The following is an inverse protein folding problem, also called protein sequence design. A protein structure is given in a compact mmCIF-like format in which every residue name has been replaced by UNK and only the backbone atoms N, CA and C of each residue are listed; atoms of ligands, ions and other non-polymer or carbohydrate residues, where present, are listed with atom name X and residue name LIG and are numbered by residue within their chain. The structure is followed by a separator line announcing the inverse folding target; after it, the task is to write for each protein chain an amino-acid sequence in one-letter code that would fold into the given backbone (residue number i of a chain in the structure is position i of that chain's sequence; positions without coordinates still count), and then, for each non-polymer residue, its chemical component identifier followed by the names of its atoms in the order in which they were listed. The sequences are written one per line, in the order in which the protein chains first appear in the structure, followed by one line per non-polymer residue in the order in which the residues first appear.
data_IF_901513428477
#
_entry.id   IF_901513428477
#
_cell.length_a   1.000
_cell.length_b   1.000
_cell.length_c   1.000
_cell.angle_alpha   90.00
_cell.angle_beta   90.00
_cell.angle_gamma   90.00
#
_symmetry.space_group_name_H-M   'P 1'
#
loop_
_entity.id
_entity.type
_entity.pdbx_description
1 polymer ?
#
# COMPACT_ATOMS: atom_id res chain seq x y z
N UNK A 1 4.15 -16.39 -10.12
CA UNK A 1 4.48 -15.12 -9.77
C UNK A 1 3.77 -14.13 -10.32
N UNK A 2 4.45 -14.87 -12.51
CA UNK A 2 4.14 -13.52 -13.16
C UNK A 2 2.49 -13.03 -13.51
N UNK A 3 1.93 -13.94 -13.47
CA UNK A 3 -0.09 -13.89 -13.10
C UNK A 3 -0.15 -12.85 -12.27
N UNK A 4 0.35 -13.40 -10.93
CA UNK A 4 -0.09 -12.46 -9.79
C UNK A 4 1.03 -11.21 -9.39
N UNK A 5 1.54 -10.65 -10.14
CA UNK A 5 2.09 -9.96 -10.61
C UNK A 5 1.18 -8.72 -11.50
N UNK A 6 0.85 -9.48 -12.50
CA UNK A 6 0.03 -8.83 -13.99
C UNK A 6 -1.37 -8.62 -12.92
N UNK A 7 -1.85 -9.76 -12.24
CA UNK A 7 -3.14 -9.19 -11.71
C UNK A 7 -3.45 -7.68 -10.78
N UNK A 8 -2.50 -7.60 -10.10
CA UNK A 8 -2.34 -6.68 -9.19
C UNK A 8 -1.59 -5.50 -9.66
N UNK A 9 -1.64 -5.29 -10.97
CA UNK A 9 -0.60 -4.21 -11.72
C UNK A 9 0.76 -3.52 -11.54
N UNK A 10 1.60 -4.62 -10.58
CA UNK A 10 2.53 -5.09 -10.15
C UNK A 10 2.65 -3.78 -8.99
N UNK A 11 1.45 -4.03 -8.06
CA UNK A 11 1.48 -2.71 -7.02
C UNK A 11 1.29 -3.66 -5.71
N UNK A 12 2.25 -3.38 -4.72
CA UNK A 12 1.97 -4.18 -3.35
C UNK A 12 1.03 -3.60 -3.04
N UNK A 13 0.55 -4.83 -2.43
CA UNK A 13 -1.33 -5.24 -1.53
C UNK A 13 -0.87 -3.86 -0.10
N UNK A 14 0.31 -3.66 0.84
CA UNK A 14 0.20 -3.45 1.68
C UNK A 14 1.23 -2.00 1.63
N UNK A 15 1.54 -1.67 0.66
CA UNK A 15 2.49 -0.09 0.62
C UNK A 15 1.83 0.71 -0.62
N UNK A 16 0.60 -0.07 -1.55
CA UNK A 16 0.30 0.53 -2.80
C UNK A 16 1.28 1.44 -3.07
N UNK A 17 2.42 0.95 -3.57
CA UNK A 17 3.25 1.80 -4.60
C UNK A 17 3.93 0.15 -5.52
N UNK A 18 4.05 0.07 -6.67
CA UNK A 18 4.47 -0.37 -7.53
C UNK A 18 6.16 -1.09 -7.69
N UNK A 19 5.98 -2.49 -7.96
CA UNK A 19 7.28 -3.06 -7.35
C UNK A 19 7.96 -3.48 -8.68
N UNK A 20 9.07 -3.18 -8.99
CA UNK A 20 10.15 -3.28 -10.30
C UNK A 20 10.61 -4.87 -10.11
N UNK A 21 9.87 -5.64 -11.08
CA UNK A 21 10.77 -7.18 -11.11
C UNK A 21 12.01 -7.58 -10.94
N UNK A 22 12.86 -6.68 -12.06
CA UNK A 22 14.01 -6.80 -11.65
C UNK A 22 15.15 -6.54 -10.30
N UNK A 23 14.26 -5.55 -9.67
CA UNK A 23 14.96 -5.47 -8.30
C UNK A 23 15.19 -6.82 -6.99
N UNK A 24 14.29 -8.16 -7.21
CA UNK A 24 14.00 -8.75 -6.52
C UNK A 24 13.45 -8.95 -5.41
N UNK A 25 12.67 -7.75 -5.14
CA UNK A 25 12.06 -7.13 -3.98
C UNK A 25 10.31 -7.79 -4.54
N UNK A 26 10.01 -8.81 -5.20
CA UNK A 26 8.61 -9.19 -5.21
C UNK A 26 8.30 -10.05 -4.80
N UNK A 27 7.36 -10.59 -3.84
CA UNK A 27 6.66 -11.99 -3.28
C UNK A 27 5.69 -11.80 -3.17
N UNK A 28 4.91 -13.10 -2.61
CA UNK A 28 4.00 -13.49 -2.46
C UNK A 28 3.47 -13.70 -1.16
N UNK A 29 2.68 -12.86 -0.08
CA UNK A 29 2.34 -13.28 0.54
C UNK A 29 0.78 -14.28 0.83
N UNK A 30 0.78 -15.03 1.98
CA UNK A 30 -0.40 -15.53 1.87
C UNK A 30 -0.90 -15.25 3.07
N UNK A 31 -1.88 -14.76 2.68
CA UNK A 31 -2.89 -13.72 3.91
C UNK A 31 -2.99 -13.74 5.26
N UNK A 32 -3.63 -15.57 5.04
CA UNK A 32 -3.63 -16.53 6.05
C UNK A 32 -2.56 -17.01 6.16
N UNK A 33 -1.74 -17.48 7.22
CA UNK A 33 -0.22 -18.10 7.04
C UNK A 33 -0.68 -19.36 6.72
N UNK A 34 0.19 -19.76 5.89
CA UNK A 34 0.24 -21.63 5.65
C UNK A 34 0.77 -22.29 7.03
N UNK A 35 1.46 -22.08 7.80
CA UNK A 35 1.77 -22.28 8.91
C UNK A 35 0.44 -22.94 9.95
N UNK A 36 -0.79 -22.01 9.66
CA UNK A 36 -1.62 -22.30 10.46
C UNK A 36 -3.19 -22.92 9.33
N UNK A 37 -3.26 -22.70 8.66
CA UNK A 37 -4.14 -23.39 7.66
C UNK A 37 -3.64 -23.81 6.31
N UNK A 38 -2.85 -25.10 5.85
CA UNK A 38 -2.33 -25.49 5.28
C UNK A 38 -3.27 -26.07 3.90
N UNK A 39 -4.36 -25.71 3.63
CA UNK A 39 -5.95 -26.22 2.96
C UNK A 39 -5.87 -24.79 2.36
N UNK A 40 -5.49 -23.66 2.71
CA UNK A 40 -5.71 -22.20 1.92
C UNK A 40 -4.04 -22.18 1.20
N UNK A 41 -3.13 -23.27 1.19
CA UNK A 41 -2.34 -22.65 1.30
C UNK A 41 -1.82 -22.46 -0.39
N UNK A 42 -2.83 -22.63 -1.66
CA UNK A 42 -3.44 -22.92 -2.65
C UNK A 42 -4.24 -21.71 -3.19
N UNK A 43 -5.01 -21.40 -2.84
CA UNK A 43 -6.38 -20.65 -2.84
C UNK A 43 -5.54 -19.45 -3.20
N UNK A 44 -5.87 -18.66 -4.71
CA UNK A 44 -5.80 -17.18 -5.27
C UNK A 44 -6.42 -16.08 -4.15
N UNK A 45 -7.43 -16.73 -3.64
CA UNK A 45 -7.86 -15.51 -2.92
C UNK A 45 -7.43 -15.02 -1.74
N UNK A 46 -6.20 -16.26 -1.37
CA UNK A 46 -5.35 -15.85 -0.02
C UNK A 46 -3.90 -15.07 -0.59
N UNK A 47 -3.85 -15.28 -1.23
CA UNK A 47 -2.42 -14.37 -2.42
C UNK A 47 -2.25 -12.68 -2.09
N UNK A 48 -1.14 -12.44 -1.64
CA UNK A 48 -1.52 -10.74 -1.98
C UNK A 48 0.29 -10.71 -2.46
N UNK A 49 -0.10 -9.69 -3.68
CA UNK A 49 1.28 -9.32 -4.18
C UNK A 49 1.90 -8.39 -3.14
N UNK A 50 3.25 -8.73 -2.30
CA UNK A 50 3.71 -7.72 -1.22
C UNK A 50 5.27 -7.69 -1.59
N UNK A 51 6.00 -6.52 -1.59
CA UNK A 51 7.31 -6.41 -1.60
C UNK A 51 7.86 -6.99 -0.12
N UNK A 52 9.40 -7.42 -0.50
CA UNK A 52 10.19 -8.68 0.51
C UNK A 52 9.89 -8.23 1.81
N UNK A 53 9.99 -6.43 1.99
CA UNK A 53 9.93 -6.06 3.21
C UNK A 53 8.67 -6.27 4.46
N UNK A 54 7.71 -5.45 3.77
CA UNK A 54 6.14 -5.67 4.02
C UNK A 54 5.61 -7.55 4.21
N UNK A 55 5.71 -8.41 3.09
CA UNK A 55 5.64 -9.79 3.76
C UNK A 55 6.65 -10.46 5.03
N UNK A 56 7.80 -9.46 5.44
CA UNK A 56 8.91 -10.09 6.36
C UNK A 56 8.27 -9.58 7.55
N UNK A 57 7.70 -8.50 7.72
CA UNK A 57 7.24 -7.79 8.24
C UNK A 57 5.50 -8.49 9.04
N UNK A 58 4.97 -8.47 7.93
CA UNK A 58 3.42 -9.74 8.39
C UNK A 58 4.13 -10.84 8.58
N UNK A 59 4.55 -11.81 8.05
CA UNK A 59 4.90 -12.84 8.70
C UNK A 59 3.52 -13.50 8.86
N UNK A 60 3.62 -14.26 9.50
CA UNK A 60 2.11 -15.35 10.19
C UNK A 60 1.35 -14.36 11.20
N UNK A 61 1.45 -13.06 11.26
CA UNK A 61 0.85 -12.38 12.13
C UNK A 61 -0.75 -12.31 11.18
N UNK A 62 -2.11 -12.05 12.10
CA UNK A 62 -3.38 -12.47 11.44
C UNK A 62 -3.90 -10.76 11.85
N UNK A 63 -3.08 -10.09 12.76
CA UNK A 63 -3.93 -8.27 13.07
C UNK A 63 -3.58 -7.34 12.11
N UNK A 64 -2.95 -7.66 10.79
CA UNK A 64 -3.00 -6.90 9.85
C UNK A 64 -4.33 -7.24 9.06
N UNK A 65 -4.94 -5.81 9.19
CA UNK A 65 -6.04 -5.84 8.29
C UNK A 65 -5.94 -6.10 6.45
N UNK A 66 -6.57 -6.92 6.07
CA UNK A 66 -6.59 -7.40 4.15
C UNK A 66 -6.61 -6.73 3.81
N UNK A 67 -6.02 -6.29 2.71
CA UNK A 67 -6.46 -5.26 1.55
C UNK A 67 -7.40 -5.20 0.72
N UNK A 68 -7.78 -7.02 0.76
CA UNK A 68 -9.45 -6.60 -0.09
C UNK A 68 -10.44 -7.04 0.44
N UNK A 69 -10.47 -6.29 1.78
CA UNK A 69 -11.73 -6.62 2.40
C UNK A 69 -11.42 -4.76 3.40
N UNK A 70 -10.49 -4.00 3.36
CA UNK A 70 -10.22 -2.85 3.96
C UNK A 70 -11.38 -1.95 3.14
N UNK A 71 -11.98 -1.29 4.26
CA UNK A 71 -12.97 -0.13 4.22
C UNK A 71 -12.25 0.85 3.49
N UNK A 72 -12.69 1.76 2.26
CA UNK A 72 -12.22 2.96 2.20
C UNK A 72 -12.44 3.82 3.39
N UNK A 73 -10.71 4.93 2.93
CA UNK A 73 -10.62 5.74 3.73
C UNK A 73 -10.04 5.31 5.10
N UNK A 74 -9.56 4.38 5.29
CA UNK A 74 -9.33 3.86 6.47
C UNK A 74 -7.85 4.61 6.98
N UNK A 75 -7.00 4.84 5.79
CA UNK A 75 -5.90 5.15 6.22
C UNK A 75 -5.62 6.82 5.89
N UNK A 76 -4.92 8.25 6.21
CA UNK A 76 -4.79 9.05 5.71
C UNK A 76 -3.13 9.23 5.59
N UNK A 77 -2.86 10.26 4.37
CA UNK A 77 -1.44 10.79 4.53
C UNK A 77 -1.17 11.89 4.57
N UNK A 78 0.10 12.31 5.33
CA UNK A 78 0.40 13.66 5.04
C UNK A 78 1.59 13.71 4.37
N UNK A 79 0.97 14.37 3.00
CA UNK A 79 1.96 14.52 1.46
C UNK A 79 3.58 14.95 1.74
N UNK A 80 3.69 15.76 2.53
CA UNK A 80 5.01 16.15 2.37
C UNK A 80 5.63 15.65 3.12
N UNK A 81 5.29 14.79 4.25
CA UNK A 81 6.29 13.88 5.03
C UNK A 81 6.26 12.47 4.47
N UNK A 82 5.26 12.42 4.07
CA UNK A 82 4.98 10.64 3.75
C UNK A 82 4.31 9.78 5.14
N UNK A 83 3.93 10.84 6.15
CA UNK A 83 3.71 10.03 7.19
C UNK A 83 1.79 9.98 6.81
N UNK A 84 1.72 8.40 7.53
CA UNK A 84 0.52 7.71 7.19
C UNK A 84 -0.37 7.30 8.54
N UNK A 85 -1.46 7.58 8.70
CA UNK A 85 -2.20 7.60 10.33
C UNK A 85 -3.70 6.65 9.91
N UNK A 86 -4.03 6.72 10.86
CA UNK A 86 -4.94 5.81 10.84
C UNK A 86 -6.03 7.37 10.41
N UNK A 87 -7.31 7.02 9.48
CA UNK A 87 -8.53 8.11 9.57
C UNK A 87 -9.04 8.52 11.17
N UNK A 88 -9.00 9.97 11.67
CA UNK A 88 -9.68 10.13 12.95
C UNK A 88 -10.80 10.25 13.13
N UNK A 89 -12.01 9.74 11.95
CA UNK A 89 -13.22 9.81 11.99
C UNK A 89 -13.95 8.76 11.84
N UNK A 90 -12.64 7.38 12.36
CA UNK A 90 -13.24 5.98 12.21
C UNK A 90 -13.77 6.11 13.98
N UNK A 91 -14.20 4.76 14.15
CA UNK A 91 -14.89 4.49 15.50
C UNK A 91 -13.60 3.75 16.24
N UNK A 92 -13.61 4.36 17.64
CA UNK A 92 -12.55 3.28 18.48
C UNK A 92 -11.75 2.41 18.03
N UNK A 93 -12.63 1.30 17.74
CA UNK A 93 -12.45 0.03 17.32
C UNK A 93 -11.29 -0.23 16.06
N UNK A 94 -12.13 0.24 15.05
CA UNK A 94 -11.62 0.60 13.51
C UNK A 94 -10.07 1.34 13.59
N UNK A 95 -10.12 2.48 14.56
CA UNK A 95 -8.66 3.28 14.82
C UNK A 95 -7.81 2.36 15.00
N UNK A 96 -8.03 1.67 16.34
CA UNK A 96 -7.06 0.65 16.98
C UNK A 96 -6.86 -0.06 15.85
N UNK A 97 -7.64 -0.96 15.33
CA UNK A 97 -7.34 -1.85 14.04
C UNK A 97 -6.19 -1.53 13.00
N UNK A 98 -6.59 -0.21 12.71
CA UNK A 98 -5.80 0.75 11.59
C UNK A 98 -4.58 0.97 12.25
N UNK A 99 -4.43 1.45 13.42
CA UNK A 99 -2.90 1.46 14.26
C UNK A 99 -2.41 0.04 14.28
N UNK A 100 -2.43 -0.90 14.82
CA UNK A 100 -2.61 -2.17 14.79
C UNK A 100 -1.58 -2.77 13.33
N UNK A 101 -2.18 -2.03 12.56
CA UNK A 101 -2.19 -2.13 10.70
C UNK A 101 -0.68 -1.66 10.53
N UNK A 102 -0.45 -0.94 10.83
CA UNK A 102 0.29 0.66 10.90
C UNK A 102 1.56 -0.05 11.15
N UNK A 103 1.75 -0.13 12.67
CA UNK A 103 2.88 -0.66 13.64
C UNK A 103 3.47 -2.00 13.20
N UNK A 104 2.26 -3.26 12.85
CA UNK A 104 2.81 -4.42 12.45
C UNK A 104 3.52 -4.43 11.31
N UNK A 105 2.98 -3.83 10.21
CA UNK A 105 4.06 -3.74 8.94
C UNK A 105 4.34 -2.45 8.89
N UNK A 106 4.74 -2.27 10.01
CA UNK A 106 5.96 -0.65 9.96
C UNK A 106 5.98 0.36 8.93
N UNK A 107 4.67 1.05 8.62
CA UNK A 107 3.88 1.27 7.45
C UNK A 107 4.03 2.89 7.44
N UNK A 108 4.83 3.28 8.28
CA UNK A 108 5.71 4.60 8.98
C UNK A 108 6.66 4.92 9.25
N UNK A 109 7.56 3.78 8.98
CA UNK A 109 8.95 4.06 8.99
C UNK A 109 9.20 5.15 8.14
N UNK A 110 10.67 5.21 8.31
CA UNK A 110 11.39 6.22 7.76
C UNK A 110 11.60 6.28 6.03
N UNK A 111 12.16 4.75 5.65
CA UNK A 111 12.05 4.66 4.36
C UNK A 111 10.38 4.69 3.63
N UNK A 112 9.63 4.34 4.53
CA UNK A 112 8.49 4.10 3.61
C UNK A 112 7.70 5.78 3.80
N UNK A 113 8.03 6.38 4.61
CA UNK A 113 7.83 7.51 4.20
C UNK A 113 8.38 9.17 2.99
N UNK A 114 9.82 8.46 3.05
CA UNK A 114 10.66 9.18 2.15
C UNK A 114 10.12 8.35 0.67
N UNK A 115 10.06 7.26 0.83
CA UNK A 115 9.01 7.04 -0.46
C UNK A 115 7.49 7.41 -0.58
N UNK A 116 6.84 7.73 -0.27
CA UNK A 116 5.56 8.64 -0.30
C UNK A 116 6.06 9.94 -0.49
N UNK A 117 6.46 10.44 0.35
CA UNK A 117 6.74 12.14 0.09
C UNK A 117 7.43 12.08 -1.12
N UNK A 118 8.57 11.34 -1.59
CA UNK A 118 9.25 11.58 -2.76
C UNK A 118 8.21 11.79 -4.11
N UNK A 119 7.58 10.73 -4.09
CA UNK A 119 6.61 9.73 -5.06
C UNK A 119 5.55 11.17 -5.53
N UNK A 120 4.82 11.99 -4.04
CA UNK A 120 4.49 12.77 -4.20
C UNK A 120 5.02 14.24 -5.10
N UNK A 121 6.38 14.37 -4.44
CA UNK A 121 7.15 15.76 -4.78
C UNK A 121 7.46 15.70 -6.41
N UNK A 122 7.72 14.38 -6.54
CA UNK A 122 8.26 14.08 -8.33
C UNK A 122 7.01 14.60 -8.68
N UNK A 123 5.90 14.01 -8.73
CA UNK A 123 4.90 14.14 -9.70
C UNK A 123 3.94 16.26 -9.24
N UNK A 124 4.93 17.06 -8.55
CA UNK A 124 4.31 18.05 -7.83
C UNK A 124 6.01 18.87 -8.76
N UNK A 125 6.65 18.42 -8.74
CA UNK A 125 7.66 19.17 -9.61
C UNK A 125 7.35 18.81 -11.28
N UNK A 126 7.15 17.82 -12.18
CA UNK A 126 6.88 17.92 -13.39
C UNK A 126 5.68 17.59 -13.89
N UNK A 127 4.00 18.39 -13.08
CA UNK A 127 3.02 18.61 -13.10
C UNK A 127 2.70 19.80 -13.91
N UNK A 128 3.11 21.10 -13.69
CA UNK A 128 3.40 22.39 -14.38
C UNK A 128 1.96 22.73 -13.55
N UNK A 129 1.81 24.36 -14.68
CA UNK A 129 0.23 24.75 -13.88
C UNK A 129 -1.10 24.22 -14.82
N UNK A 130 -0.64 23.45 -16.13
CA UNK A 130 -1.32 23.06 -16.61
C UNK A 130 -2.15 21.35 -16.88
N UNK A 131 -3.66 21.25 -16.81
CA UNK A 131 -3.55 19.64 -16.99
C UNK A 131 -2.93 18.59 -17.83
N UNK A 132 -2.57 18.02 -16.83
CA UNK A 132 -1.81 16.58 -17.57
C UNK A 132 -2.27 15.07 -17.51
N UNK A 133 -3.39 14.57 -18.24
CA UNK A 133 -4.21 13.77 -17.47
C UNK A 133 -3.32 12.18 -17.54
N UNK A 134 -1.89 12.50 -18.68
CA UNK A 134 -0.90 10.82 -18.64
C UNK A 134 -0.50 11.01 -17.36
N UNK A 135 0.14 12.06 -17.23
CA UNK A 135 0.98 12.31 -15.61
C UNK A 135 0.11 11.65 -14.77
N UNK A 136 -1.07 11.90 -14.63
CA UNK A 136 -1.58 11.86 -13.61
C UNK A 136 -2.09 11.04 -13.77
N UNK A 137 -2.57 10.01 -14.84
CA UNK A 137 -2.92 8.64 -14.67
C UNK A 137 -1.61 7.11 -14.23
N UNK A 138 -0.77 7.56 -14.75
CA UNK A 138 0.93 7.21 -14.56
C UNK A 138 1.13 6.92 -13.13
N UNK A 139 1.04 8.74 -12.31
CA UNK A 139 1.17 8.91 -10.73
C UNK A 139 -0.22 7.84 -9.59
N UNK A 140 -1.29 7.72 -10.70
CA UNK A 140 -2.39 6.95 -10.64
C UNK A 140 -1.89 5.27 -10.55
N UNK A 141 -1.56 5.02 -11.27
CA UNK A 141 -1.38 3.48 -11.73
C UNK A 141 -0.08 3.15 -10.90
N UNK A 142 1.10 4.09 -10.54
CA UNK A 142 2.44 3.32 -9.90
C UNK A 142 2.42 3.73 -8.65
N UNK A 143 1.47 4.86 -8.01
CA UNK A 143 1.52 5.10 -6.72
C UNK A 143 -0.05 5.86 -6.10
N UNK A 144 -1.02 4.71 -6.03
CA UNK A 144 -2.15 4.53 -5.97
C UNK A 144 -2.69 5.27 -5.02
N UNK A 145 -2.56 4.96 -3.36
CA UNK A 145 -2.50 5.54 -2.67
C UNK A 145 -2.07 6.93 -1.85
N UNK A 146 -1.28 7.40 -2.95
CA UNK A 146 -0.54 8.67 -2.65
C UNK A 146 -0.98 9.67 -3.47
N UNK A 147 -1.76 9.07 -4.65
CA UNK A 147 -2.60 9.39 -5.55
C UNK A 147 -3.87 9.91 -5.26
N UNK A 148 -4.60 8.93 -4.54
CA UNK A 148 -5.86 8.95 -3.79
C UNK A 148 -5.80 9.91 -2.73
N UNK A 149 -5.22 10.45 -2.00
CA UNK A 149 -4.64 11.37 -0.79
C UNK A 149 -3.78 12.94 -1.63
N UNK A 150 -3.74 12.70 -2.44
CA UNK A 150 -3.58 13.82 -2.97
C UNK A 150 -5.22 14.35 -3.69
N UNK A 151 -5.75 13.52 -4.13
CA UNK A 151 -7.05 13.82 -4.66
C UNK A 151 -8.09 13.88 -3.88
N UNK A 152 -8.32 13.65 -2.40
CA UNK A 152 -8.78 13.55 -1.47
C UNK A 152 -8.69 15.07 -0.64
N UNK A 153 -7.54 15.71 -1.11
CA UNK A 153 -7.02 16.78 -0.30
C UNK A 153 -7.00 17.88 -1.29
N UNK A 154 -7.47 17.70 -2.46
CA UNK A 154 -7.73 18.57 -3.46
C UNK A 154 -6.51 19.57 -4.17
N UNK A 155 -5.37 18.04 -4.28
CA UNK A 155 -3.68 18.54 -4.99
C UNK A 155 -3.69 18.01 -6.34
N UNK A 156 -4.70 17.54 -6.64
CA UNK A 156 -4.38 17.45 -8.35
C UNK A 156 -4.75 18.17 -9.22
#
# INVERSE_FOLDING_TARGET
MDELHESYGGICAYLCVYIERCTGGVSTDHFVAKSKTAGLAYEWSNYRLACATMNARKRDFEDVLDPFALEPDTFRLELVTGHIYPNPHLSSPALARAQQTIDRLDLDDDGCRELRSRKFRDYVRVRGSEANPMLEQQFRRDTPFVWLEASRQGLL
#
